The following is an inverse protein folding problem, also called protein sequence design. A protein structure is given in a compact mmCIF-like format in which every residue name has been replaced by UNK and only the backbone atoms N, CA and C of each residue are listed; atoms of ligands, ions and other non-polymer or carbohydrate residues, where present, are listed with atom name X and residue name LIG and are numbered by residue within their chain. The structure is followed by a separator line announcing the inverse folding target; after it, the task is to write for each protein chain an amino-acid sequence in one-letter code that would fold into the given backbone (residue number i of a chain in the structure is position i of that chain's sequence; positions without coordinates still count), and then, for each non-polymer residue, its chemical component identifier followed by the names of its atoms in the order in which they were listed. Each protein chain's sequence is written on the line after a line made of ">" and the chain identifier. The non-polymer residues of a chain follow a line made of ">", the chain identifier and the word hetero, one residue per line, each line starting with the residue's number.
data_IF_758692053843
#
_entry.id   IF_758692053843
#
_cell.length_a   1.000
_cell.length_b   1.000
_cell.length_c   1.000
_cell.angle_alpha   90.00
_cell.angle_beta   90.00
_cell.angle_gamma   90.00
#
_symmetry.space_group_name_H-M   'P 1'
#
loop_
_entity.id
_entity.type
_entity.pdbx_description
1 polymer ?
#
# COMPACT_ATOMS: atom_id res chain seq x y z
N UNK A 1 -4.55 36.87 -21.20
CA UNK A 1 -4.50 35.60 -21.40
C UNK A 1 -3.72 34.91 -20.65
N UNK A 2 -2.47 35.08 -21.31
CA UNK A 2 -1.31 33.84 -20.31
C UNK A 2 -1.20 34.05 -18.80
N UNK A 3 -1.45 35.12 -18.35
CA UNK A 3 -1.32 34.95 -16.81
C UNK A 3 -2.81 34.14 -16.40
N UNK A 4 -3.55 34.17 -16.89
CA UNK A 4 -4.82 32.95 -16.59
C UNK A 4 -4.85 31.80 -16.78
N UNK A 5 -3.86 31.84 -18.06
CA UNK A 5 -3.12 29.71 -17.79
C UNK A 5 -1.94 29.55 -17.45
N UNK A 6 -1.39 30.70 -16.66
CA UNK A 6 -0.64 30.02 -15.99
C UNK A 6 -0.91 30.29 -14.39
N UNK A 7 -2.03 30.64 -13.98
CA UNK A 7 -2.77 30.43 -12.84
C UNK A 7 -3.78 29.26 -12.43
N UNK A 8 -4.14 28.98 -13.52
CA UNK A 8 -5.14 27.63 -13.33
C UNK A 8 -4.26 26.50 -14.04
N UNK A 9 -2.78 26.11 -14.08
CA UNK A 9 -1.98 25.44 -14.14
C UNK A 9 -1.44 25.09 -12.59
N UNK A 10 -1.39 26.11 -12.09
CA UNK A 10 -0.87 26.35 -10.49
C UNK A 10 -1.70 25.63 -9.34
N UNK A 11 -3.19 25.81 -9.50
CA UNK A 11 -3.92 25.44 -9.05
C UNK A 11 -4.39 23.52 -9.29
N UNK A 12 -4.20 23.10 -10.26
CA UNK A 12 -4.35 21.81 -10.78
C UNK A 12 -3.36 21.07 -10.29
N UNK A 13 -1.60 21.77 -10.19
CA UNK A 13 -0.61 20.88 -9.42
C UNK A 13 -0.89 20.90 -8.00
N UNK A 14 -1.59 21.94 -7.20
CA UNK A 14 -1.89 21.40 -5.86
C UNK A 14 -2.65 20.38 -5.57
N UNK A 15 -4.28 20.70 -6.29
CA UNK A 15 -4.78 19.87 -6.08
C UNK A 15 -4.29 18.53 -6.18
N UNK A 16 -4.05 18.04 -7.36
CA UNK A 16 -2.75 16.90 -7.55
C UNK A 16 -2.39 16.22 -6.70
N UNK A 17 -0.95 17.14 -5.65
CA UNK A 17 -0.34 17.41 -4.56
C UNK A 17 -1.18 16.51 -3.42
N UNK A 18 -2.01 17.42 -2.91
CA UNK A 18 -2.52 16.82 -1.91
C UNK A 18 -3.71 15.73 -1.89
N UNK A 19 -4.19 15.13 -2.95
CA UNK A 19 -4.88 13.60 -3.21
C UNK A 19 -3.59 12.60 -2.99
N UNK A 20 -2.31 13.12 -3.61
CA UNK A 20 -1.17 12.21 -3.29
C UNK A 20 -0.92 12.05 -2.24
N UNK A 21 -1.26 13.23 -1.06
CA UNK A 21 -0.47 13.34 0.08
C UNK A 21 -1.01 12.42 1.02
N UNK A 22 -2.91 12.88 0.34
CA UNK A 22 -3.85 11.95 1.69
C UNK A 22 -4.14 10.64 1.34
N UNK A 23 -3.70 10.04 0.47
CA UNK A 23 -3.37 8.69 -0.18
C UNK A 23 -2.30 8.09 1.02
N UNK A 24 -1.18 8.45 0.68
CA UNK A 24 -0.03 8.34 1.51
C UNK A 24 -0.63 8.16 2.65
N UNK A 25 -1.31 9.57 3.29
CA UNK A 25 -1.44 8.98 4.74
C UNK A 25 -2.54 7.79 5.26
N UNK A 26 -3.94 8.02 4.09
CA UNK A 26 -4.46 6.74 4.13
C UNK A 26 -3.77 5.34 4.48
N UNK A 27 -2.16 5.73 3.12
CA UNK A 27 -2.00 4.43 3.43
C UNK A 27 -1.18 3.89 4.48
N UNK A 28 -0.21 4.32 5.19
CA UNK A 28 0.49 4.53 6.23
C UNK A 28 -0.30 4.03 7.67
N UNK A 29 -1.95 4.73 7.52
CA UNK A 29 -2.68 4.74 8.54
C UNK A 29 -2.71 3.45 8.59
N UNK A 30 -3.86 3.32 7.58
CA UNK A 30 -4.05 1.60 7.18
C UNK A 30 -3.22 0.77 7.40
N UNK A 31 -1.96 0.78 6.75
CA UNK A 31 -0.99 0.00 6.92
C UNK A 31 -0.32 -0.75 8.48
N UNK A 32 -0.52 0.57 9.32
CA UNK A 32 0.04 0.34 10.49
C UNK A 32 -1.59 -0.06 10.96
N UNK A 33 -2.56 0.18 10.98
CA UNK A 33 -3.47 -0.60 11.65
C UNK A 33 -3.58 -2.15 11.53
N UNK A 34 -3.85 -2.58 9.75
CA UNK A 34 -3.83 -4.11 9.72
C UNK A 34 -2.74 -5.03 10.21
N UNK A 35 -1.34 -4.14 9.95
CA UNK A 35 -0.16 -5.03 10.68
C UNK A 35 -0.65 -5.76 12.26
N UNK A 36 -1.35 -4.24 13.32
CA UNK A 36 -1.76 -4.65 14.38
C UNK A 36 -2.67 -5.69 14.44
N UNK A 37 -3.58 -5.66 13.25
CA UNK A 37 -4.95 -6.80 13.61
C UNK A 37 -4.19 -7.95 13.21
N UNK A 38 -3.17 -8.11 12.32
CA UNK A 38 -2.44 -9.50 12.01
C UNK A 38 -1.77 -10.01 13.35
N UNK A 39 -1.08 -9.27 13.67
CA UNK A 39 0.07 -9.07 15.04
C UNK A 39 -0.75 -10.02 16.46
N UNK A 40 -1.92 -9.19 16.58
CA UNK A 40 -3.14 -9.87 17.56
C UNK A 40 -3.54 -11.50 16.99
N UNK A 41 -3.81 -11.84 15.72
CA UNK A 41 -3.99 -13.40 15.15
C UNK A 41 -2.84 -14.00 15.41
N UNK A 42 -1.87 -14.04 15.86
CA UNK A 42 -0.46 -14.50 15.99
C UNK A 42 -0.17 -15.15 14.41
N UNK A 43 -0.14 -14.31 13.60
CA UNK A 43 -0.18 -14.81 12.27
C UNK A 43 1.22 -14.31 11.67
N UNK A 44 2.51 -15.14 12.28
CA UNK A 44 3.74 -14.51 11.94
C UNK A 44 4.41 -15.32 10.88
N UNK A 45 3.62 -15.67 9.89
CA UNK A 45 4.19 -15.90 8.09
C UNK A 45 3.94 -14.36 7.30
N UNK A 46 5.60 -14.16 7.76
CA UNK A 46 6.03 -12.57 6.88
C UNK A 46 5.30 -12.25 5.97
N UNK A 47 5.65 -13.36 4.74
CA UNK A 47 5.12 -13.23 3.45
C UNK A 47 3.58 -12.79 3.24
N UNK A 48 2.70 -13.60 4.13
CA UNK A 48 1.48 -13.72 4.07
C UNK A 48 0.90 -11.99 4.93
N UNK A 49 1.76 -11.54 5.60
CA UNK A 49 1.64 -10.14 6.40
C UNK A 49 1.54 -9.51 5.12
N UNK A 50 2.70 -9.18 4.67
CA UNK A 50 3.32 -8.69 3.62
C UNK A 50 2.11 -8.46 2.11
N UNK A 51 1.26 -9.63 1.77
CA UNK A 51 0.20 -9.40 0.75
C UNK A 51 -0.63 -9.24 0.89
N UNK A 52 -0.97 -9.42 2.52
CA UNK A 52 -2.17 -9.35 3.18
C UNK A 52 -2.49 -7.89 3.44
N UNK A 53 -1.60 -6.97 3.94
CA UNK A 53 -1.36 -5.84 4.11
C UNK A 53 -2.03 -4.62 2.87
N UNK A 54 -0.77 -5.37 1.66
CA UNK A 54 -1.05 -4.84 0.74
C UNK A 54 -1.64 -4.67 -0.10
N UNK A 55 -2.81 -5.92 0.48
CA UNK A 55 -4.34 -5.95 -0.63
C UNK A 55 -5.48 -4.88 -0.27
N UNK A 56 -5.28 -5.33 1.13
CA UNK A 56 -6.47 -4.04 2.05
C UNK A 56 -5.74 -2.43 1.68
N UNK A 57 -4.78 -2.15 1.72
CA UNK A 57 -4.18 -0.96 1.25
C UNK A 57 -4.45 -0.82 0.13
N UNK A 58 -4.20 -1.13 -0.97
CA UNK A 58 -4.28 -1.15 -2.34
C UNK A 58 -6.14 -1.07 -2.49
N UNK A 59 -6.87 -1.36 -1.74
CA UNK A 59 -8.13 -1.71 -1.93
C UNK A 59 -8.77 -0.18 -1.52
N UNK A 60 -8.23 0.17 -0.04
CA UNK A 60 -9.07 1.53 0.77
C UNK A 60 -8.17 2.74 -0.01
N UNK A 61 -6.74 2.59 -0.23
CA UNK A 61 -6.43 3.83 -0.52
C UNK A 61 -5.47 4.00 -1.74
N UNK A 62 -6.05 2.89 -2.83
CA UNK A 62 -5.31 3.03 -3.71
C UNK A 62 -4.20 2.43 -4.19
N UNK A 63 -4.22 1.72 -5.32
CA UNK A 63 -2.97 1.12 -5.74
C UNK A 63 -1.09 1.59 -5.85
N UNK A 64 -1.53 3.22 -6.06
CA UNK A 64 -0.13 3.70 -6.38
C UNK A 64 0.34 4.25 -4.75
N UNK A 65 -0.22 4.30 -3.91
CA UNK A 65 0.06 4.39 -2.51
C UNK A 65 0.40 3.55 -1.98
N UNK A 66 -0.21 2.71 -2.09
CA UNK A 66 0.45 1.26 -1.42
C UNK A 66 1.38 0.90 -1.97
N UNK A 67 1.73 1.25 -3.35
CA UNK A 67 2.80 0.86 -4.02
C UNK A 67 4.77 1.65 -3.39
N UNK A 68 3.82 2.96 -3.44
CA UNK A 68 4.79 3.77 -2.48
C UNK A 68 5.51 3.38 -0.69
N UNK A 69 4.32 3.02 -0.43
CA UNK A 69 4.51 2.46 1.07
C UNK A 69 5.13 1.46 1.11
N UNK A 70 4.82 0.18 0.00
CA UNK A 70 5.54 -1.16 0.31
C UNK A 70 6.82 -0.88 -0.26
N UNK A 71 6.91 -0.55 -1.15
CA UNK A 71 8.40 0.02 -1.82
C UNK A 71 9.29 0.84 -0.49
N UNK A 72 9.08 1.99 0.04
CA UNK A 72 9.43 3.11 1.34
C UNK A 72 9.89 2.47 2.38
N UNK A 73 8.88 0.97 2.92
CA UNK A 73 9.67 -0.04 3.76
C UNK A 73 10.84 -0.27 3.34
N UNK A 74 10.94 -1.49 2.09
CA UNK A 74 11.81 -2.28 1.80
C UNK A 74 12.97 -0.89 1.69
N UNK A 75 12.86 -0.34 1.24
CA UNK A 75 14.33 0.63 1.32
C UNK A 75 14.33 1.40 2.22
N UNK A 76 13.61 1.40 3.25
CA UNK A 76 14.13 1.65 4.86
C UNK A 76 15.19 0.41 5.47
N UNK A 77 14.81 -0.33 4.86
CA UNK A 77 15.24 -1.90 5.63
C UNK A 77 16.64 -2.08 4.88
N UNK A 78 16.73 -1.38 3.88
CA UNK A 78 17.63 -1.67 2.84
C UNK A 78 18.85 -0.53 3.92
N UNK A 79 18.76 0.25 3.75
CA UNK A 79 19.23 1.65 4.62
C UNK A 79 19.65 1.63 6.02
N UNK A 80 18.76 1.14 7.00
CA UNK A 80 18.26 1.52 8.39
C UNK A 80 17.99 0.54 9.41
N UNK A 81 18.01 -1.15 8.81
CA UNK A 81 18.05 -1.64 10.33
C UNK A 81 18.04 -3.10 9.57
N UNK A 82 17.49 -3.48 8.27
CA UNK A 82 17.03 -5.17 8.00
C UNK A 82 17.81 -5.99 6.53
N UNK A 83 17.68 -6.98 6.51
CA UNK A 83 17.68 -7.24 5.24
C UNK A 83 16.52 -7.14 3.83
N UNK A 84 16.32 -6.52 3.13
CA UNK A 84 15.72 -6.10 1.96
C UNK A 84 15.16 -7.81 1.64
N UNK A 85 14.62 -8.32 1.62
CA UNK A 85 13.63 -9.44 1.00
C UNK A 85 13.21 -9.28 -0.10
N UNK A 86 13.60 -9.47 -1.35
CA UNK A 86 13.51 -10.01 -2.72
C UNK A 86 11.87 -10.26 -2.71
N UNK A 87 11.66 -11.75 -1.73
CA UNK A 87 10.49 -12.07 -1.36
C UNK A 87 9.59 -11.43 -0.78
N UNK A 88 9.51 -10.57 0.12
CA UNK A 88 8.58 -9.49 0.68
C UNK A 88 7.94 -8.60 0.05
N UNK A 89 8.80 -8.27 -0.96
CA UNK A 89 9.03 -7.18 -2.17
C UNK A 89 7.60 -8.20 -3.16
N UNK A 90 8.04 -9.08 -3.40
CA UNK A 90 7.19 -9.84 -4.19
C UNK A 90 5.88 -10.32 -3.53
N UNK A 91 5.49 -10.50 -2.43
CA UNK A 91 4.38 -10.67 -1.76
C UNK A 91 4.05 -9.25 -1.24
N UNK A 92 4.03 -8.26 -1.56
CA UNK A 92 3.55 -6.88 -1.55
C UNK A 92 3.17 -6.65 -3.04
N UNK A 93 3.82 -7.26 -4.03
CA UNK A 93 3.09 -6.75 -5.29
C UNK A 93 2.37 -8.04 -5.39
N UNK A 94 1.97 -9.18 -5.18
CA UNK A 94 0.85 -9.86 -5.45
C UNK A 94 -0.55 -9.44 -4.55
N UNK A 95 -0.30 -8.40 -3.11
CA UNK A 95 -1.17 -8.09 -2.60
C UNK A 95 -1.56 -7.03 -3.39
N UNK A 96 -1.25 -5.80 -3.96
CA UNK A 96 -1.57 -5.16 -4.80
C UNK A 96 -2.09 -5.79 -5.70
N UNK A 97 -2.01 -6.81 -6.65
CA UNK A 97 -2.45 -7.44 -7.77
C UNK A 97 -3.64 -7.90 -7.15
N UNK A 98 -3.96 -8.28 -6.42
CA UNK A 98 -4.95 -9.03 -5.68
C UNK A 98 -6.30 -7.82 -5.36
N UNK A 99 -5.03 -6.44 -4.92
CA UNK A 99 -6.84 -5.13 -4.61
C UNK A 99 -7.20 -4.96 -5.80
N UNK A 100 -6.41 -5.45 -6.84
CA UNK A 100 -7.18 -4.77 -8.42
C UNK A 100 -8.57 -6.13 -8.88
N UNK A 101 -9.15 -7.15 -8.65
CA UNK A 101 -10.00 -7.87 -8.62
C UNK A 101 -10.89 -7.36 -8.81
N UNK A 102 -12.24 -8.15 -9.22
CA UNK A 102 -12.95 -7.50 -8.81
C UNK A 102 -13.85 -8.55 -7.82
N UNK A 103 -13.19 -9.38 -7.67
CA UNK A 103 -13.86 -10.45 -6.61
C UNK A 103 -13.25 -10.57 -5.34
N UNK A 104 -12.16 -9.61 -4.89
CA UNK A 104 -11.36 -9.02 -3.55
C UNK A 104 -11.98 -7.80 -3.15
N UNK A 105 -12.38 -7.54 -2.34
CA UNK A 105 -13.27 -6.62 -1.51
C UNK A 105 -13.24 -6.15 -0.01
N UNK A 106 -12.59 -7.08 0.53
CA UNK A 106 -12.33 -6.99 2.18
C UNK A 106 -11.22 -7.58 2.63
N UNK A 107 -10.58 -6.96 4.01
CA UNK A 107 -9.83 -7.96 4.62
C UNK A 107 -9.94 -9.35 4.45
N UNK A 108 -10.60 -9.71 4.54
CA UNK A 108 -11.04 -10.89 4.91
C UNK A 108 -11.12 -12.18 3.53
N UNK A 109 -11.21 -11.18 2.33
CA UNK A 109 -10.97 -11.74 1.07
C UNK A 109 -9.40 -11.18 0.59
N UNK A 110 -8.69 -10.54 1.16
CA UNK A 110 -7.26 -10.47 1.02
C UNK A 110 -6.67 -11.32 2.03
N UNK A 111 -7.05 -11.74 2.84
CA UNK A 111 -6.63 -12.87 3.99
C UNK A 111 -6.65 -14.32 3.23
N UNK A 112 -7.66 -14.41 3.24
CA UNK A 112 -8.04 -15.44 2.58
C UNK A 112 -7.94 -16.41 1.35
N UNK A 113 -7.01 -15.44 0.13
CA UNK A 113 -6.15 -15.16 -0.82
C UNK A 113 -5.04 -15.23 -0.72
N UNK A 114 -4.40 -14.44 0.13
CA UNK A 114 -2.79 -14.81 0.55
C UNK A 114 -2.86 -15.41 1.38
N UNK A 115 -3.49 -16.50 2.16
CA UNK A 115 -3.49 -17.95 2.64
C UNK A 115 -3.05 -18.58 1.65
N UNK A 116 -3.67 -18.48 1.02
CA UNK A 116 -3.59 -19.54 -0.60
C UNK A 116 -2.18 -19.45 -0.89
N UNK A 117 -1.42 -18.36 -1.13
CA UNK A 117 -0.35 -17.90 -1.67
C UNK A 117 1.05 -18.19 -1.15
N UNK A 118 0.76 -17.58 0.57
CA UNK A 118 1.41 -17.98 1.53
C UNK A 118 1.41 -18.71 3.04
#
# INVERSE_FOLDING_TARGET
>A
MLLAIFLMNLSYASANSNKRLDGLLCAVESATYYKRVLESQNLEVDKYRHCSVSCIVGIECGVSSSAVIGVAKEIYDLFGGGHAEWADLLANIHGLHLSQRADIQNFEDCSASCKRIY
#
